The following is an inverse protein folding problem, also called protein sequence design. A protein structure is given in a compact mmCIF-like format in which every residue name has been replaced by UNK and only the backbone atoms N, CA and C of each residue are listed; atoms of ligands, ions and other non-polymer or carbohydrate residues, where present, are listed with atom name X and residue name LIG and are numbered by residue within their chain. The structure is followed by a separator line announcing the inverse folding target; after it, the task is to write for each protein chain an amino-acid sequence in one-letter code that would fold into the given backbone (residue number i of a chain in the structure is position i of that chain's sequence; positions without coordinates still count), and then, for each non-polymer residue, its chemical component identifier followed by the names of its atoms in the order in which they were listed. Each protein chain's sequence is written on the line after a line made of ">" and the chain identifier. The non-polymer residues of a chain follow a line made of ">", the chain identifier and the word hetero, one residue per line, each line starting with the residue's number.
data_IF_824787722389
#
_entry.id   IF_824787722389
#
_cell.length_a   1.000
_cell.length_b   1.000
_cell.length_c   1.000
_cell.angle_alpha   90.00
_cell.angle_beta   90.00
_cell.angle_gamma   90.00
#
_symmetry.space_group_name_H-M   'P 1'
#
loop_
_entity.id
_entity.type
_entity.pdbx_description
1 polymer ?
#
# COMPACT_ATOMS: atom_id res chain seq x y z
N UNK A 1 16.94 -20.93 6.79
CA UNK A 1 16.93 -19.58 6.25
C UNK A 1 14.69 -19.33 6.22
N UNK A 2 14.31 -18.61 7.21
CA UNK A 2 13.27 -17.97 7.25
C UNK A 2 12.69 -17.58 5.70
N UNK A 3 11.42 -17.29 4.68
CA UNK A 3 11.21 -16.86 3.99
C UNK A 3 9.91 -16.65 4.22
N UNK A 4 9.45 -15.06 3.85
CA UNK A 4 8.35 -14.12 4.01
C UNK A 4 8.33 -14.31 2.21
N UNK A 5 6.66 -14.27 1.77
CA UNK A 5 6.66 -13.61 0.54
C UNK A 5 5.40 -13.28 0.39
N UNK A 6 5.79 -11.89 -0.15
CA UNK A 6 4.58 -10.98 -0.54
C UNK A 6 3.79 -11.33 -2.00
N UNK A 7 2.43 -11.73 -1.83
CA UNK A 7 1.83 -11.62 -2.66
C UNK A 7 1.17 -10.46 -3.07
N UNK A 8 1.16 -10.05 -4.28
CA UNK A 8 1.04 -8.67 -5.15
C UNK A 8 -0.02 -9.17 -5.82
N UNK A 9 -1.72 -8.47 -6.45
CA UNK A 9 -2.41 -8.16 -7.29
C UNK A 9 -1.35 -7.53 -8.31
N UNK A 10 -1.87 -7.56 -9.82
CA UNK A 10 -1.23 -7.54 -10.82
C UNK A 10 -0.84 -5.73 -10.90
N UNK A 11 -1.84 -5.32 -10.53
CA UNK A 11 -2.03 -3.40 -10.34
C UNK A 11 -0.76 -2.77 -9.44
N UNK A 12 -0.83 -3.85 -8.32
CA UNK A 12 0.66 -3.39 -7.36
C UNK A 12 1.51 -3.60 -7.53
N UNK A 13 1.73 -5.20 -8.40
CA UNK A 13 2.59 -5.38 -9.05
C UNK A 13 3.69 -4.21 -9.93
N UNK A 14 3.12 -4.12 -10.56
CA UNK A 14 2.79 -3.04 -12.20
C UNK A 14 3.84 -1.93 -11.39
N UNK A 15 2.96 -1.24 -10.45
CA UNK A 15 3.01 -0.11 -9.18
C UNK A 15 4.65 0.08 -8.96
N UNK A 16 5.01 -1.47 -7.95
CA UNK A 16 6.24 -1.63 -7.38
C UNK A 16 7.41 -1.34 -8.81
N UNK A 17 7.06 -2.66 -9.88
CA UNK A 17 7.93 -2.62 -10.82
C UNK A 17 8.46 -1.20 -11.92
N UNK A 18 7.10 -0.59 -11.85
CA UNK A 18 8.08 0.74 -11.95
C UNK A 18 8.53 1.86 -11.39
N UNK A 19 8.32 1.55 -10.11
CA UNK A 19 9.14 2.30 -8.97
C UNK A 19 10.43 1.69 -9.24
N UNK A 20 10.51 0.48 -8.91
CA UNK A 20 11.87 -0.21 -8.91
C UNK A 20 13.16 0.21 -10.05
N UNK A 21 12.27 0.18 -11.46
CA UNK A 21 13.03 0.49 -12.50
C UNK A 21 13.33 1.82 -12.98
N UNK A 22 12.78 3.06 -12.07
CA UNK A 22 13.18 4.11 -11.76
C UNK A 22 13.96 4.47 -10.78
N UNK A 23 13.97 3.83 -10.03
CA UNK A 23 14.89 3.67 -8.76
C UNK A 23 16.21 3.04 -9.23
N UNK A 24 15.93 2.66 -10.58
CA UNK A 24 17.47 2.04 -10.88
C UNK A 24 17.73 0.51 -9.81
N UNK A 25 16.80 -0.32 -9.33
CA UNK A 25 16.85 -0.97 -8.49
C UNK A 25 16.09 -2.35 -8.79
N UNK A 26 15.90 -3.64 -8.12
CA UNK A 26 15.23 -4.55 -8.18
C UNK A 26 13.74 -4.35 -7.35
N UNK A 27 12.72 -5.11 -7.71
CA UNK A 27 11.96 -4.67 -6.81
C UNK A 27 11.65 -5.21 -5.44
N UNK A 28 12.72 -6.47 -5.33
CA UNK A 28 12.67 -7.09 -3.97
C UNK A 28 14.05 -6.04 -3.13
N UNK A 29 14.83 -5.05 -3.76
CA UNK A 29 15.77 -4.17 -3.06
C UNK A 29 14.39 -2.89 -2.88
N UNK A 30 13.81 -2.77 -3.37
CA UNK A 30 12.87 -1.87 -2.58
C UNK A 30 11.90 -2.25 -2.17
N UNK A 31 11.22 -3.41 -1.82
CA UNK A 31 10.45 -3.88 -0.91
C UNK A 31 11.22 -4.41 0.17
N UNK A 32 12.86 -4.36 0.78
CA UNK A 32 13.81 -4.45 1.71
C UNK A 32 13.98 -3.46 2.08
N UNK A 33 14.17 -2.22 1.41
CA UNK A 33 14.17 -0.84 1.70
C UNK A 33 12.90 -0.40 2.19
N UNK A 34 12.04 -0.42 2.18
CA UNK A 34 10.55 -0.61 2.33
C UNK A 34 10.48 -0.97 4.10
N UNK A 35 11.31 -1.94 4.06
CA UNK A 35 10.76 -3.09 5.33
C UNK A 35 12.10 -2.02 6.11
N UNK A 36 12.68 -2.26 5.79
CA UNK A 36 14.21 -1.11 6.61
C UNK A 36 13.56 -0.40 7.32
N UNK A 37 13.33 0.66 6.43
CA UNK A 37 12.47 2.02 7.08
C UNK A 37 11.60 2.27 8.00
N UNK A 38 10.56 0.96 7.85
CA UNK A 38 9.67 0.89 9.11
C UNK A 38 10.09 0.33 9.89
N UNK A 39 11.10 -0.68 10.10
CA UNK A 39 11.74 -1.18 11.11
C UNK A 39 12.38 -0.27 12.39
N UNK A 40 13.08 0.50 11.09
CA UNK A 40 13.84 1.66 11.98
C UNK A 40 12.86 2.63 12.71
N UNK A 41 11.46 2.88 12.26
CA UNK A 41 10.88 3.74 12.87
C UNK A 41 9.50 3.15 13.96
N UNK A 42 9.57 1.71 13.93
CA UNK A 42 8.86 0.93 14.50
C UNK A 42 8.81 1.26 16.19
N UNK A 43 9.74 2.13 17.04
CA UNK A 43 9.23 2.53 18.08
C UNK A 43 7.85 3.73 18.32
N UNK A 44 7.99 4.32 16.91
CA UNK A 44 6.92 5.25 16.88
C UNK A 44 5.35 4.65 16.93
N UNK A 45 4.60 5.84 17.64
CA UNK A 45 3.57 4.92 17.91
C UNK A 45 2.67 5.33 16.65
N UNK A 46 2.83 6.13 16.10
CA UNK A 46 2.16 6.23 14.51
C UNK A 46 2.56 5.27 13.79
N UNK A 47 3.63 4.70 13.37
CA UNK A 47 4.00 3.28 13.04
C UNK A 47 3.22 2.34 12.50
N UNK A 48 3.18 2.26 14.27
CA UNK A 48 1.99 0.68 14.34
C UNK A 48 0.54 1.27 13.88
N UNK A 49 0.18 2.30 14.38
CA UNK A 49 -1.55 2.61 13.85
C UNK A 49 -1.65 2.44 11.99
N UNK A 50 -0.15 3.28 12.02
CA UNK A 50 -0.63 2.76 9.96
C UNK A 50 -0.15 0.98 9.87
N UNK A 51 0.52 0.48 10.05
CA UNK A 51 0.62 -0.88 10.24
C UNK A 51 -0.48 -1.54 10.09
N UNK A 52 -1.45 -1.36 11.37
CA UNK A 52 -3.20 -1.67 11.69
C UNK A 52 -3.70 -1.26 10.91
N UNK A 53 -4.25 0.00 10.41
CA UNK A 53 -4.92 0.57 9.16
C UNK A 53 -4.48 0.04 8.06
N UNK A 54 -3.43 -0.04 7.24
CA UNK A 54 -2.91 -0.99 6.44
C UNK A 54 -3.16 -2.39 6.62
N UNK A 55 -3.47 -2.99 7.48
CA UNK A 55 -3.53 -4.88 7.80
C UNK A 55 -4.93 -4.70 7.46
N UNK A 56 -5.75 -4.03 8.05
CA UNK A 56 -7.94 -4.06 7.91
C UNK A 56 -7.92 -3.37 6.18
N UNK A 57 -7.34 -2.51 5.52
CA UNK A 57 -7.58 -1.75 4.74
C UNK A 57 -7.16 -2.90 3.27
N UNK A 58 -6.19 -3.25 3.72
CA UNK A 58 -5.65 -3.93 2.47
C UNK A 58 -6.69 -5.72 2.30
N UNK A 59 -7.77 -5.72 3.12
CA UNK A 59 -8.26 -7.06 2.69
C UNK A 59 -9.63 -6.93 2.06
N UNK A 60 -10.09 -5.35 1.89
CA UNK A 60 -11.03 -4.92 1.23
C UNK A 60 -10.74 -4.21 0.18
N UNK A 61 -9.36 -3.71 -0.26
CA UNK A 61 -9.44 -2.71 -1.09
C UNK A 61 -7.93 -2.65 -1.41
N UNK A 62 -7.80 -2.06 -3.02
CA UNK A 62 -6.36 -2.20 -3.59
C UNK A 62 -5.41 -0.84 -3.25
N UNK A 63 -4.39 -1.10 -2.78
CA UNK A 63 -3.20 0.06 -2.50
C UNK A 63 -3.65 1.39 -3.34
N UNK A 64 -3.51 2.47 -2.22
CA UNK A 64 -3.72 3.61 -3.37
C UNK A 64 -2.41 4.47 -4.27
N UNK A 65 -1.58 3.40 -3.96
CA UNK A 65 -0.50 3.80 -5.03
C UNK A 65 -0.45 2.75 -6.16
N UNK A 66 -1.37 1.23 -5.83
CA UNK A 66 -1.62 0.64 -6.93
C UNK A 66 -2.44 1.07 -7.94
N UNK A 67 -2.10 0.39 -9.63
CA UNK A 67 -2.37 1.41 -10.34
C UNK A 67 -3.86 1.52 -10.88
N UNK A 68 -4.70 0.50 -10.28
CA UNK A 68 -6.28 0.21 -10.72
C UNK A 68 -7.04 0.98 -9.27
N UNK A 69 -6.33 1.44 -8.36
CA UNK A 69 -6.54 2.44 -6.99
C UNK A 69 -7.60 3.60 -7.62
N UNK A 70 -7.94 4.08 -9.01
CA UNK A 70 -8.69 4.80 -9.37
C UNK A 70 -9.66 4.56 -10.27
N UNK A 71 -9.71 3.35 -10.52
CA UNK A 71 -10.71 2.53 -11.51
C UNK A 71 -11.89 2.63 -10.55
N UNK A 72 -13.01 3.14 -11.57
CA UNK A 72 -14.76 3.61 -10.95
C UNK A 72 -15.28 2.61 -10.29
N UNK A 73 -14.52 0.99 -10.83
CA UNK A 73 -15.28 -0.31 -10.31
C UNK A 73 -14.48 -0.75 -9.10
N UNK A 74 -13.72 -0.20 -8.51
CA UNK A 74 -13.19 -0.33 -7.17
C UNK A 74 -14.28 0.63 -5.82
N UNK A 75 -15.13 1.43 -6.37
CA UNK A 75 -16.62 2.16 -6.02
C UNK A 75 -17.64 1.98 -6.31
N UNK A 76 -17.98 1.08 -6.94
CA UNK A 76 -19.28 0.29 -7.50
C UNK A 76 -20.32 -0.18 -6.26
N UNK A 77 -19.67 -0.66 -5.22
CA UNK A 77 -20.04 -1.60 -4.43
C UNK A 77 -20.63 -1.23 -3.04
N UNK A 78 -20.50 0.14 -3.01
CA UNK A 78 -20.78 0.98 -1.45
C UNK A 78 -22.29 1.87 -1.89
N UNK A 79 -23.67 1.53 -1.26
CA UNK A 79 -24.13 2.19 -1.36
C UNK A 79 -24.39 3.73 -0.87
N UNK A 80 -24.58 4.94 -1.41
CA UNK A 80 -24.53 6.52 -1.54
C UNK A 80 -24.39 6.70 0.11
N UNK A 81 -23.34 6.24 0.35
CA UNK A 81 -23.45 7.56 2.31
C UNK A 81 -22.72 8.71 1.63
N UNK A 82 -23.57 9.76 1.63
CA UNK A 82 -22.68 11.20 1.65
C UNK A 82 -21.44 11.19 2.08
N UNK A 83 -20.56 12.28 1.55
CA UNK A 83 -19.30 12.28 1.49
C UNK A 83 -18.89 13.26 2.68
N UNK A 84 -18.82 12.86 3.69
CA UNK A 84 -18.10 13.89 4.76
C UNK A 84 -17.13 14.58 4.37
N UNK A 85 -17.27 15.84 4.84
CA UNK A 85 -16.14 16.75 4.41
C UNK A 85 -14.40 16.44 4.67
N UNK A 86 -13.70 16.91 3.64
CA UNK A 86 -12.27 17.20 3.44
C UNK A 86 -11.44 17.77 4.94
N UNK A 87 -10.66 17.05 5.85
CA UNK A 87 -10.22 17.84 6.58
C UNK A 87 -9.31 18.84 6.50
N UNK A 88 -8.95 19.25 4.68
CA UNK A 88 -8.23 20.32 4.70
C UNK A 88 -8.64 21.34 4.00
N UNK A 89 -9.84 22.07 4.62
CA UNK A 89 -10.02 23.64 4.34
C UNK A 89 -9.55 23.93 5.83
#
# INVERSE_FOLDING_TARGET
>A
MSAIKLHLEHAEYDAVCRFASAAGVSPEDLLYTALNRLMLAADKAEIHRDVAETREWRRNNLPLWSDSAGSVHAYEGKPDDEPAPSRYV
#
